data_IF_285153774194
#
_entry.id   IF_285153774194
#
_cell.length_a   1.000
_cell.length_b   1.000
_cell.length_c   1.000
_cell.angle_alpha   90.00
_cell.angle_beta   90.00
_cell.angle_gamma   90.00
#
_symmetry.space_group_name_H-M   'P 1'
#
loop_
_entity.id
_entity.type
_entity.pdbx_description
1 polymer ?
#
# COMPACT_ATOMS: atom_id res chain seq x y z
N UNK A 1 -6.68 22.99 -1.62
CA UNK A 1 -5.61 22.16 -1.23
C UNK A 1 -4.24 22.57 -0.96
N UNK A 2 -3.89 21.99 0.06
CA UNK A 2 -2.65 21.82 0.19
C UNK A 2 -1.46 21.56 -0.94
N UNK A 3 -0.11 21.81 -0.88
CA UNK A 3 0.68 21.02 -2.19
C UNK A 3 1.01 19.65 -1.63
N UNK A 4 0.99 19.20 -0.37
CA UNK A 4 1.21 17.67 -0.41
C UNK A 4 0.15 17.14 -0.53
N UNK A 5 -1.25 17.37 0.00
CA UNK A 5 -2.10 16.94 -0.94
C UNK A 5 -2.80 16.52 -1.99
N UNK A 6 -2.00 17.53 -3.16
CA UNK A 6 -2.22 17.33 -4.35
C UNK A 6 -1.06 16.43 -5.03
N UNK A 7 0.43 16.42 -4.01
CA UNK A 7 1.35 15.90 -4.63
C UNK A 7 0.37 13.97 -4.13
N UNK A 8 0.25 14.13 -3.49
CA UNK A 8 -0.45 12.72 -2.82
C UNK A 8 -1.63 11.91 -3.89
N UNK A 9 -2.64 13.04 -4.40
CA UNK A 9 -3.85 12.72 -5.15
C UNK A 9 -3.06 12.23 -6.98
N UNK A 10 -1.85 13.17 -6.85
CA UNK A 10 -1.31 12.79 -8.23
C UNK A 10 -0.83 11.53 -8.11
N UNK A 11 0.21 10.99 -6.94
CA UNK A 11 0.64 9.86 -7.08
C UNK A 11 -0.45 8.62 -7.03
N UNK A 12 -1.36 8.93 -6.30
CA UNK A 12 -2.55 7.77 -5.95
C UNK A 12 -3.33 7.62 -7.07
N UNK A 13 -3.77 8.51 -7.66
CA UNK A 13 -4.09 8.31 -9.03
C UNK A 13 -3.51 8.60 -10.38
N UNK A 14 -2.15 8.95 -10.79
CA UNK A 14 -1.49 9.17 -11.90
C UNK A 14 -0.34 7.87 -11.86
N UNK A 15 0.44 8.37 -10.30
CA UNK A 15 1.70 7.01 -10.75
C UNK A 15 0.97 5.91 -10.06
N UNK A 16 -0.08 5.71 -9.45
CA UNK A 16 -0.63 4.22 -8.73
C UNK A 16 -0.75 3.32 -10.41
N UNK A 17 -1.18 4.05 -11.31
CA UNK A 17 -2.06 3.22 -12.67
C UNK A 17 -0.44 3.05 -13.62
N UNK A 18 0.52 3.66 -13.41
CA UNK A 18 1.53 3.24 -14.25
C UNK A 18 2.13 2.31 -13.29
N UNK A 19 2.61 2.41 -11.79
CA UNK A 19 3.07 1.61 -11.44
C UNK A 19 2.85 -0.09 -11.26
N UNK A 20 1.51 -0.79 -11.74
CA UNK A 20 0.63 -1.80 -11.82
C UNK A 20 1.15 -2.26 -12.96
N UNK A 21 1.53 -1.39 -13.63
CA UNK A 21 2.08 -2.15 -15.15
C UNK A 21 3.74 -1.37 -15.47
N UNK A 22 4.48 -0.77 -14.64
CA UNK A 22 5.54 -0.30 -14.88
C UNK A 22 6.91 -1.67 -14.75
N UNK A 23 6.91 -3.23 -13.99
CA UNK A 23 7.54 -3.71 -14.07
C UNK A 23 7.31 -4.86 -15.16
N UNK A 24 6.21 -4.87 -15.23
CA UNK A 24 5.48 -6.52 -16.24
C UNK A 24 5.48 -6.03 -17.83
N UNK A 25 5.58 -4.47 -18.12
CA UNK A 25 5.62 -4.35 -19.98
C UNK A 25 6.56 -4.05 -20.24
N UNK A 26 7.12 -4.75 -21.40
CA UNK A 26 8.17 -4.33 -21.98
C UNK A 26 8.48 -3.28 -22.67
N UNK A 27 8.89 -1.98 -22.23
CA UNK A 27 8.69 -0.96 -22.64
C UNK A 27 9.67 -0.69 -23.90
N UNK A 28 9.56 -0.11 -25.02
CA UNK A 28 10.18 0.61 -26.18
C UNK A 28 10.82 1.81 -26.06
N UNK A 29 12.21 2.21 -25.92
CA UNK A 29 12.66 3.73 -25.74
C UNK A 29 11.67 4.43 -26.01
N UNK A 30 10.88 4.65 -27.31
CA UNK A 30 9.92 5.67 -27.05
C UNK A 30 9.02 5.86 -26.14
N UNK A 31 8.36 4.82 -25.83
CA UNK A 31 7.05 4.32 -25.03
C UNK A 31 7.60 4.99 -23.53
N UNK A 32 8.89 5.29 -23.06
CA UNK A 32 9.48 5.09 -21.47
C UNK A 32 9.91 6.56 -21.67
N UNK A 33 10.03 7.20 -22.95
CA UNK A 33 9.62 8.56 -22.83
C UNK A 33 8.52 9.19 -22.76
N UNK A 34 7.59 8.82 -23.21
CA UNK A 34 6.49 9.73 -23.24
C UNK A 34 5.40 9.26 -21.99
N UNK A 35 5.86 8.29 -21.32
CA UNK A 35 5.43 7.81 -20.03
C UNK A 35 6.29 8.99 -18.83
N UNK A 36 7.43 9.01 -19.08
CA UNK A 36 8.27 10.14 -18.29
C UNK A 36 7.58 11.46 -18.34
N UNK A 37 7.18 11.67 -19.38
CA UNK A 37 6.95 13.14 -19.73
C UNK A 37 5.55 13.19 -19.37
N UNK A 38 4.39 12.42 -19.11
CA UNK A 38 3.18 12.31 -18.43
C UNK A 38 3.50 12.02 -17.63
N UNK A 39 4.15 11.71 -16.42
CA UNK A 39 4.62 11.66 -15.07
C UNK A 39 4.85 12.96 -14.99
N UNK A 40 5.69 13.58 -15.61
CA UNK A 40 6.83 14.92 -15.56
C UNK A 40 5.21 16.01 -15.49
N UNK A 41 4.06 15.82 -16.87
CA UNK A 41 3.12 16.81 -17.08
C UNK A 41 2.11 16.90 -15.02
N UNK A 42 2.01 15.46 -15.19
CA UNK A 42 1.43 15.21 -14.03
C UNK A 42 1.69 16.31 -12.79
N UNK A 43 2.56 15.58 -12.26
CA UNK A 43 3.04 17.08 -10.85
C UNK A 43 3.57 17.99 -11.58
N UNK A 44 3.66 18.52 -12.75
CA UNK A 44 3.82 20.00 -12.84
C UNK A 44 2.67 20.90 -12.93
N UNK A 45 1.64 20.11 -13.70
CA UNK A 45 -0.19 20.68 -13.45
C UNK A 45 -0.17 20.64 -11.83
N UNK A 46 -0.01 19.80 -10.88
CA UNK A 46 -0.48 19.74 -9.46
C UNK A 46 0.31 20.76 -8.89
N UNK A 47 1.62 20.72 -9.06
CA UNK A 47 2.54 22.51 -8.67
C UNK A 47 1.95 23.50 -9.15
N UNK A 48 1.24 23.54 -10.11
CA UNK A 48 0.77 24.87 -10.90
C UNK A 48 2.02 25.41 -11.85
N UNK A 49 3.11 24.65 -12.34
CA UNK A 49 4.83 25.16 -12.88
C UNK A 49 4.52 25.04 -14.19
N UNK A 50 3.06 25.19 -14.69
CA UNK A 50 3.19 25.37 -16.16
C UNK A 50 3.03 26.80 -16.89
N UNK A 51 3.10 27.91 -16.39
CA UNK A 51 2.85 29.12 -16.67
C UNK A 51 4.41 29.68 -16.61
N UNK A 52 5.35 29.25 -15.28
CA UNK A 52 6.25 30.20 -14.56
C UNK A 52 7.70 29.87 -15.10
N UNK A 53 7.69 29.23 -15.49
CA UNK A 53 9.46 28.90 -16.34
C UNK A 53 9.41 28.05 -17.46
N UNK A 54 10.92 28.12 -18.38
CA UNK A 54 11.23 27.22 -19.37
C UNK A 54 11.05 25.92 -19.20
N UNK A 55 10.28 25.16 -19.98
CA UNK A 55 10.20 23.93 -19.73
C UNK A 55 11.83 22.61 -18.99
N UNK A 56 12.51 23.30 -19.66
CA UNK A 56 13.65 22.65 -19.43
C UNK A 56 14.58 22.93 -18.01
N UNK A 57 14.45 24.04 -17.60
CA UNK A 57 15.08 24.24 -16.66
C UNK A 57 13.70 23.61 -15.11
N UNK A 58 12.45 23.85 -15.35
CA UNK A 58 12.01 22.84 -14.68
C UNK A 58 11.75 21.45 -14.21
N UNK A 59 12.15 20.72 -15.59
CA UNK A 59 12.23 19.32 -15.30
C UNK A 59 13.51 18.84 -14.98
N UNK A 60 14.74 19.76 -15.08
CA UNK A 60 15.88 19.48 -14.43
C UNK A 60 15.59 19.59 -12.77
N UNK A 61 14.90 21.31 -12.50
CA UNK A 61 14.98 21.17 -11.16
C UNK A 61 14.21 20.34 -10.59
N UNK A 62 12.93 19.82 -11.00
CA UNK A 62 11.99 18.79 -10.71
C UNK A 62 12.31 17.23 -10.46
N UNK A 63 13.63 16.88 -11.05
CA UNK A 63 14.63 15.68 -11.30
C UNK A 63 15.35 15.72 -10.01
N UNK A 64 16.53 16.89 -9.93
CA UNK A 64 17.06 17.09 -8.83
C UNK A 64 16.77 17.49 -7.33
N UNK A 65 15.52 17.74 -7.44
CA UNK A 65 14.62 17.96 -6.13
C UNK A 65 14.04 16.56 -5.54
N UNK A 66 14.32 15.64 -6.40
CA UNK A 66 13.45 14.55 -6.49
C UNK A 66 11.41 14.20 -5.95
N UNK A 67 11.02 15.69 -6.88
CA UNK A 67 9.66 16.03 -6.52
C UNK A 67 9.31 14.30 -7.24
N UNK A 68 9.20 13.65 -8.11
CA UNK A 68 8.70 12.71 -8.57
C UNK A 68 9.58 11.59 -9.62
N UNK A 69 9.43 10.42 -9.12
CA UNK A 69 10.18 9.21 -9.44
C UNK A 69 10.09 8.77 -11.46
N UNK A 70 10.99 8.31 -12.24
CA UNK A 70 11.06 8.07 -13.14
C UNK A 70 10.26 6.64 -13.13
N UNK A 71 9.85 6.50 -14.41
CA UNK A 71 9.33 4.86 -14.87
C UNK A 71 10.36 4.14 -14.40
N UNK A 72 11.33 4.13 -14.76
CA UNK A 72 12.56 2.85 -14.17
C UNK A 72 12.87 3.00 -12.89
N UNK A 73 12.85 4.04 -12.46
CA UNK A 73 12.81 3.86 -10.80
C UNK A 73 11.45 2.96 -10.11
N UNK A 74 10.40 3.74 -10.44
CA UNK A 74 9.19 3.08 -9.89
C UNK A 74 9.12 1.70 -11.09
N UNK A 75 9.68 1.04 -11.82
CA UNK A 75 9.70 -0.27 -12.49
C UNK A 75 10.37 -1.40 -11.26
N UNK A 76 11.59 -0.46 -11.21
CA UNK A 76 12.70 -1.06 -10.07
C UNK A 76 12.78 -1.34 -8.76
N UNK A 77 11.35 -0.47 -8.47
CA UNK A 77 11.29 -0.38 -6.58
C UNK A 77 9.54 -1.56 -6.24
N UNK A 78 8.92 -1.37 -7.51
CA UNK A 78 7.84 -2.72 -7.95
C UNK A 78 8.48 -3.96 -8.25
N UNK A 79 9.85 -3.91 -8.60
CA UNK A 79 10.45 -5.57 -9.51
C UNK A 79 11.25 -5.62 -7.61
N UNK A 80 11.70 -4.84 -7.00
CA UNK A 80 12.32 -5.63 -5.37
C UNK A 80 11.25 -5.89 -4.52
N UNK A 81 10.25 -5.08 -4.18
CA UNK A 81 9.33 -5.06 -3.81
C UNK A 81 8.32 -6.61 -4.18
N UNK A 82 8.36 -6.84 -5.48
CA UNK A 82 7.68 -8.40 -6.00
C UNK A 82 8.84 -9.91 -5.42
N UNK A 83 10.10 -8.91 -5.86
CA UNK A 83 11.39 -10.23 -5.49
C UNK A 83 11.57 -10.36 -4.14
N UNK A 84 10.78 -9.43 -2.90
CA UNK A 84 11.09 -9.94 -1.42
C UNK A 84 9.52 -10.27 -1.29
N UNK A 85 8.37 -10.17 -1.60
CA UNK A 85 7.30 -10.67 -1.29
C UNK A 85 7.67 -12.38 -2.03
N UNK A 86 8.32 -12.51 -2.73
CA UNK A 86 8.11 -13.80 -3.07
C UNK A 86 9.44 -15.06 -2.36
N UNK A 87 10.47 -14.24 -2.10
CA UNK A 87 11.12 -14.82 -0.92
C UNK A 87 10.82 -15.30 0.25
N UNK A 88 10.08 -14.51 0.76
CA UNK A 88 9.74 -14.67 1.94
C UNK A 88 8.50 -16.20 1.82
N UNK A 89 7.93 -16.88 0.65
CA UNK A 89 7.48 -17.63 1.11
C UNK A 89 8.22 -18.62 0.44
N UNK A 90 7.70 -20.38 1.10
CA UNK A 90 8.08 -21.33 0.11
C UNK A 90 8.35 -21.58 -1.04
N UNK A 91 6.70 -21.42 -1.59
CA UNK A 91 6.60 -21.18 -3.01
C UNK A 91 7.37 -20.30 -3.82
N UNK A 92 7.13 -19.00 -3.70
CA UNK A 92 7.67 -18.33 -4.42
C UNK A 92 9.35 -18.17 -4.34
N UNK A 93 9.81 -18.81 -3.27
CA UNK A 93 11.46 -19.10 -3.70
C UNK A 93 11.58 -20.38 -4.72
N UNK A 94 10.58 -21.37 -4.23
CA UNK A 94 10.98 -21.92 -5.53
C UNK A 94 10.42 -21.68 -6.72
N UNK A 95 9.84 -21.04 -6.94
CA UNK A 95 9.72 -20.13 -8.18
C UNK A 95 10.91 -19.34 -8.78
N UNK A 96 11.36 -18.93 -7.47
CA UNK A 96 12.75 -17.73 -8.25
C UNK A 96 13.79 -19.15 -8.37
N UNK A 97 13.96 -20.15 -7.70
CA UNK A 97 15.04 -20.84 -7.84
C UNK A 97 14.90 -21.41 -9.79
N UNK A 98 13.38 -21.82 -9.86
CA UNK A 98 13.36 -22.55 -10.89
C UNK A 98 13.66 -20.97 -12.63
N UNK A 99 13.32 -20.20 -12.36
CA UNK A 99 14.23 -18.98 -12.97
C UNK A 99 15.31 -18.11 -13.13
N UNK A 100 16.53 -19.50 -11.84
CA UNK A 100 17.62 -18.79 -11.90
C UNK A 100 18.11 -17.56 -11.11
N UNK A 101 16.96 -17.04 -10.11
CA UNK A 101 17.19 -16.34 -9.35
C UNK A 101 17.57 -16.83 -8.18
N UNK A 102 18.45 -16.66 -7.64
CA UNK A 102 18.92 -16.75 -6.45
C UNK A 102 18.51 -15.81 -4.76
N UNK A 103 17.21 -16.31 -5.09
CA UNK A 103 16.71 -15.29 -3.76
C UNK A 103 17.99 -15.79 -2.64
N UNK A 104 17.72 -14.51 -1.98
CA UNK A 104 18.71 -14.31 -0.81
C UNK A 104 18.17 -15.31 0.32
N UNK A 105 18.80 -15.92 0.97
CA UNK A 105 17.71 -16.70 2.26
C UNK A 105 17.44 -15.81 2.91
N UNK A 106 16.74 -15.12 2.73
CA UNK A 106 15.98 -13.81 3.76
C UNK A 106 15.52 -15.38 4.67
N UNK A 107 16.45 -15.19 5.48
CA UNK A 107 15.76 -15.75 7.37
C UNK A 107 14.59 -15.08 7.31
N UNK A 108 13.50 -15.86 7.46
CA UNK A 108 12.65 -15.57 7.85
C UNK A 108 12.55 -14.82 9.34
N UNK A 109 12.70 -13.41 9.23
CA UNK A 109 12.93 -12.46 10.38
C UNK A 109 12.15 -13.33 11.41
N UNK A 110 13.01 -14.41 12.23
CA UNK A 110 12.25 -15.65 12.89
C UNK A 110 10.88 -14.83 13.72
N UNK A 111 10.11 -14.79 13.14
CA UNK A 111 8.67 -14.86 13.45
C UNK A 111 8.75 -15.47 14.90
N UNK A 112 9.45 -14.48 16.28
CA UNK A 112 9.29 -15.26 17.54
C UNK A 112 8.26 -16.32 17.65
N UNK A 113 7.93 -17.46 17.42
CA UNK A 113 7.44 -18.14 17.70
C UNK A 113 6.21 -18.42 18.61
N UNK A 114 4.79 -17.78 18.54
CA UNK A 114 4.39 -17.50 19.82
C UNK A 114 4.55 -19.18 20.73
N UNK A 115 5.04 -18.64 22.07
CA UNK A 115 4.99 -19.60 22.65
C UNK A 115 3.88 -20.87 22.92
N UNK A 116 4.05 -22.25 23.12
CA UNK A 116 2.79 -22.43 22.32
C UNK A 116 1.82 -23.17 23.31
N UNK A 117 2.32 -22.62 24.65
CA UNK A 117 0.80 -22.38 25.80
C UNK A 117 -0.11 -21.13 25.37
N UNK A 118 0.61 -20.16 24.60
CA UNK A 118 -0.20 -18.96 24.56
C UNK A 118 -0.72 -19.26 22.89
N UNK A 119 -0.61 -19.68 21.97
CA UNK A 119 -1.22 -19.93 20.52
C UNK A 119 -2.02 -21.34 21.40
N UNK A 120 -2.09 -21.90 22.32
CA UNK A 120 -3.41 -23.30 22.85
C UNK A 120 -4.53 -22.22 23.61
N UNK A 121 -4.21 -20.58 23.89
CA UNK A 121 -4.62 -20.02 24.58
C UNK A 121 -5.61 -19.17 24.04
N UNK A 122 -4.99 -18.87 22.22
CA UNK A 122 -5.89 -17.73 21.56
C UNK A 122 -6.85 -18.42 20.51
N UNK A 123 -7.80 -17.88 20.73
CA UNK A 123 -9.70 -17.95 20.29
C UNK A 123 -9.49 -17.60 19.60
N UNK A 124 -10.05 -17.21 18.01
CA UNK A 124 -10.13 -16.47 17.35
C UNK A 124 -11.32 -16.86 16.45
N UNK A 125 -12.77 -16.24 16.72
CA UNK A 125 -13.75 -16.84 16.06
C UNK A 125 -14.00 -16.40 14.59
N UNK A 126 -14.40 -17.39 13.81
CA UNK A 126 -14.56 -16.88 12.52
C UNK A 126 -14.99 -15.38 12.38
N UNK A 127 -14.92 -14.79 10.73
CA UNK A 127 -15.59 -13.55 11.21
C UNK A 127 -17.00 -13.63 10.65
N UNK A 128 -17.70 -12.48 11.21
CA UNK A 128 -19.01 -13.15 11.21
C UNK A 128 -19.54 -12.84 10.10
N UNK A 129 -20.51 -13.67 9.36
CA UNK A 129 -21.15 -13.27 8.04
C UNK A 129 -22.38 -12.44 7.83
N UNK A 130 -22.31 -12.19 7.31
CA UNK A 130 -23.54 -11.38 7.00
C UNK A 130 -23.66 -10.12 7.56
N UNK A 131 -22.18 -9.16 7.53
CA UNK A 131 -22.49 -7.96 8.66
C UNK A 131 -21.85 -7.05 7.66
N UNK A 132 -22.45 -6.45 6.25
CA UNK A 132 -22.87 -5.09 5.46
C UNK A 132 -23.26 -3.94 6.11
N UNK A 133 -22.46 -2.90 6.15
CA UNK A 133 -23.03 -1.86 7.02
C UNK A 133 -24.81 -1.44 6.83
N UNK A 134 -25.35 -1.44 5.84
CA UNK A 134 -26.17 -0.95 5.18
C UNK A 134 -27.37 -2.03 5.14
N UNK A 135 -26.84 -3.08 4.67
CA UNK A 135 -28.31 -4.05 4.17
C UNK A 135 -28.30 -5.15 6.00
N UNK A 136 -27.42 -5.33 6.55
CA UNK A 136 -27.46 -6.06 7.56
C UNK A 136 -27.51 -5.04 8.65
N UNK A 137 -27.78 -4.02 8.94
CA UNK A 137 -27.77 -3.06 10.19
C UNK A 137 -28.63 -4.28 11.35
N UNK A 138 -29.69 -4.48 11.40
CA UNK A 138 -30.01 -5.31 12.83
C UNK A 138 -29.00 -6.27 13.02
N UNK A 139 -28.26 -6.97 12.18
CA UNK A 139 -27.34 -8.17 12.92
C UNK A 139 -26.35 -7.76 13.30
N UNK A 140 -25.66 -6.75 12.85
CA UNK A 140 -24.30 -5.62 13.62
C UNK A 140 -25.35 -4.94 15.02
N UNK A 141 -26.50 -4.32 15.40
CA UNK A 141 -26.49 -4.02 16.36
C UNK A 141 -26.83 -5.35 17.52
N UNK A 142 -27.47 -6.31 16.96
CA UNK A 142 -27.84 -7.42 17.71
C UNK A 142 -26.23 -7.84 18.21
N UNK A 143 -25.44 -8.29 17.18
CA UNK A 143 -24.10 -9.04 17.71
C UNK A 143 -23.48 -7.68 18.84
N UNK A 144 -23.40 -6.98 18.46
CA UNK A 144 -22.96 -5.80 19.65
C UNK A 144 -23.21 -5.57 20.40
N UNK A 145 -24.69 -5.95 20.85
CA UNK A 145 -25.20 -5.60 22.44
C UNK A 145 -24.76 -7.20 22.61
N UNK A 146 -25.13 -8.10 21.56
CA UNK A 146 -24.32 -9.62 22.62
C UNK A 146 -23.15 -9.65 23.10
N UNK A 147 -21.88 -8.97 22.38
CA UNK A 147 -20.34 -8.84 22.86
C UNK A 147 -20.29 -7.55 24.03
N UNK A 148 -21.51 -6.35 23.85
CA UNK A 148 -21.19 -5.94 25.04
C UNK A 148 -21.61 -6.42 26.46
N UNK A 149 -23.23 -7.48 26.10
CA UNK A 149 -23.55 -8.34 27.11
C UNK A 149 -22.59 -9.58 27.72
N UNK A 150 -21.70 -9.69 27.21
CA UNK A 150 -20.55 -10.71 27.14
C UNK A 150 -19.59 -10.33 27.57
N UNK A 151 -18.90 -8.88 27.57
CA UNK A 151 -17.81 -9.07 27.96
C UNK A 151 -17.92 -7.09 28.74
N UNK A 152 -18.83 -6.88 28.92
CA UNK A 152 -18.62 -5.78 29.77
C UNK A 152 -17.78 -5.59 30.66
N UNK A 153 -18.47 -6.72 31.70
CA UNK A 153 -17.75 -7.17 33.14
C UNK A 153 -16.45 -7.65 33.35
N UNK A 154 -15.81 -7.61 31.78
CA UNK A 154 -14.53 -8.34 31.97
C UNK A 154 -13.38 -7.29 32.14
N UNK A 155 -13.13 -7.03 32.71
CA UNK A 155 -11.69 -5.66 33.19
C UNK A 155 -10.67 -6.21 32.24
N UNK A 156 -10.79 -7.35 31.86
CA UNK A 156 -9.47 -7.47 30.84
C UNK A 156 -9.77 -7.49 29.72
N UNK A 157 -11.43 -7.17 28.95
CA UNK A 157 -11.94 -6.76 27.69
C UNK A 157 -11.32 -5.26 26.93
N UNK A 158 -10.99 -5.34 25.74
CA UNK A 158 -10.66 -4.50 25.39
C UNK A 158 -11.14 -4.35 24.23
N UNK A 159 -12.28 -3.46 23.55
CA UNK A 159 -12.78 -3.27 22.45
C UNK A 159 -11.47 -2.02 21.49
N UNK A 160 -11.15 -3.26 20.15
CA UNK A 160 -10.40 -2.08 19.42
C UNK A 160 -11.62 -1.67 17.92
N UNK A 161 -11.23 -0.50 18.06
CA UNK A 161 -11.94 0.47 17.24
C UNK A 161 -10.98 -0.07 15.54
N UNK A 162 -11.79 -0.85 14.50
CA UNK A 162 -10.76 -1.44 13.75
C UNK A 162 -10.98 -0.38 12.41
N UNK A 163 -11.96 0.56 12.70
CA UNK A 163 -12.09 1.73 11.49
C UNK A 163 -11.70 3.46 11.98
N UNK A 164 -10.48 3.95 10.87
CA UNK A 164 -10.44 5.77 11.29
C UNK A 164 -11.62 5.69 10.84
N UNK A 165 -12.01 6.77 11.76
CA UNK A 165 -13.07 7.83 11.21
C UNK A 165 -12.74 9.14 10.34
N UNK A 166 -13.29 9.24 9.03
CA UNK A 166 -13.17 10.25 8.66
C UNK A 166 -13.73 11.00 9.64
N UNK A 167 -13.22 12.36 10.04
CA UNK A 167 -13.20 13.59 10.84
C UNK A 167 -13.68 13.01 12.24
N UNK A 168 -12.43 12.89 12.82
CA UNK A 168 -12.77 13.38 13.96
C UNK A 168 -11.14 14.40 14.64
N UNK A 169 -11.59 15.57 14.56
CA UNK A 169 -9.90 16.53 14.98
C UNK A 169 -10.23 16.11 16.73
N UNK A 170 -9.02 15.28 17.31
CA UNK A 170 -9.06 15.21 18.42
C UNK A 170 -8.28 16.65 18.73
N UNK A 171 -9.02 16.86 20.29
CA UNK A 171 -9.04 18.01 20.92
C UNK A 171 -7.67 18.20 21.61
#
# INVERSE_FOLDING_TARGET
MREDSLLRLTQLFAVSHISYVASFHNWKAAEKIKINAMIRKAYKTALGLYPLLPNYFVNVLMLALGVHNTLEEIAEAQRTAQYHRLSQTRTGRTILQRIGINAPETTPEVAKQLPRDVLQRLRVPPLPKHMHPQVHQERRTARATALTKDHANDPCAYYADAAKYPHRHST
#
